data_IF_672159504980
#
_entry.id   IF_672159504980
#
_cell.length_a   1.000
_cell.length_b   1.000
_cell.length_c   1.000
_cell.angle_alpha   90.00
_cell.angle_beta   90.00
_cell.angle_gamma   90.00
#
_symmetry.space_group_name_H-M   'P 1'
#
loop_
_entity.id
_entity.type
_entity.pdbx_description
1 polymer ?
#
# COMPACT_ATOMS: atom_id res chain seq x y z
N UNK A 1 42.31 28.45 19.75
CA UNK A 1 41.35 27.98 19.11
C UNK A 1 41.56 26.97 18.16
N UNK A 2 41.37 25.73 18.52
CA UNK A 2 41.28 24.29 17.84
C UNK A 2 40.57 23.87 16.60
N UNK A 3 40.90 23.81 15.71
CA UNK A 3 40.30 23.52 14.78
C UNK A 3 39.60 21.98 14.36
N UNK A 4 38.12 22.03 14.83
CA UNK A 4 37.25 20.74 14.53
C UNK A 4 37.64 20.55 13.05
N UNK A 5 38.46 19.35 12.75
CA UNK A 5 38.22 18.14 11.66
C UNK A 5 37.32 17.61 11.92
N UNK A 6 36.50 17.31 10.63
CA UNK A 6 35.30 17.12 9.77
C UNK A 6 35.60 15.72 10.43
N UNK A 7 34.83 14.75 10.96
CA UNK A 7 34.58 13.54 11.05
C UNK A 7 34.18 12.88 9.71
N UNK A 8 35.33 11.96 9.20
CA UNK A 8 35.22 10.71 8.21
C UNK A 8 34.82 9.58 9.02
N UNK A 9 33.74 9.81 8.22
CA UNK A 9 32.84 8.66 8.68
C UNK A 9 33.30 7.47 7.56
N UNK A 10 34.03 6.56 7.59
CA UNK A 10 34.75 5.90 6.75
C UNK A 10 33.54 4.86 6.27
N UNK A 11 32.63 5.12 5.11
CA UNK A 11 31.94 3.91 4.66
C UNK A 11 32.92 2.92 4.08
N UNK A 12 32.41 1.67 4.38
CA UNK A 12 32.81 0.79 3.65
C UNK A 12 33.47 0.89 2.13
N UNK A 13 34.43 0.87 1.68
CA UNK A 13 34.80 1.09 0.31
C UNK A 13 33.95 -0.15 -0.49
N UNK A 14 33.59 0.37 -1.26
CA UNK A 14 33.00 -0.55 -3.25
C UNK A 14 33.03 -1.82 -2.23
N UNK A 15 31.61 -2.71 -2.30
CA UNK A 15 31.42 -3.96 -1.66
C UNK A 15 31.69 -4.76 -3.08
N UNK A 16 32.49 -4.91 -3.18
CA UNK A 16 33.29 -6.57 -3.75
C UNK A 16 32.60 -7.82 -3.39
N UNK A 17 33.10 -8.66 -3.90
CA UNK A 17 32.63 -10.07 -3.55
C UNK A 17 31.96 -10.50 -2.19
N UNK A 18 32.29 -9.94 -1.31
CA UNK A 18 32.01 -10.14 0.68
C UNK A 18 30.81 -9.26 0.81
N UNK A 19 30.58 -7.88 0.24
CA UNK A 19 29.77 -7.59 0.28
C UNK A 19 28.01 -8.31 -0.31
N UNK A 20 28.41 -8.92 -1.56
CA UNK A 20 27.24 -9.89 -2.26
C UNK A 20 27.04 -11.01 -1.12
N UNK A 21 28.20 -11.88 -0.74
CA UNK A 21 28.28 -13.02 0.32
C UNK A 21 27.38 -12.27 1.17
N UNK A 22 27.05 -11.25 1.74
CA UNK A 22 26.58 -10.64 3.24
C UNK A 22 25.22 -10.56 3.07
N UNK A 23 24.45 -10.32 1.45
CA UNK A 23 23.28 -9.99 1.86
C UNK A 23 22.09 -11.52 0.89
N UNK A 24 23.17 -12.17 0.47
CA UNK A 24 23.04 -13.22 -0.67
C UNK A 24 21.77 -14.30 0.74
N UNK A 25 21.81 -14.25 1.91
CA UNK A 25 20.52 -15.08 2.51
C UNK A 25 19.68 -14.49 2.19
N UNK A 26 19.16 -13.08 2.32
CA UNK A 26 18.28 -12.15 2.17
C UNK A 26 17.64 -12.26 0.78
N UNK A 27 18.09 -12.50 -0.27
CA UNK A 27 17.83 -12.43 -1.42
C UNK A 27 17.41 -14.02 -1.58
N UNK A 28 17.71 -15.24 -1.51
CA UNK A 28 17.20 -16.50 -1.29
C UNK A 28 15.96 -16.44 -0.39
N UNK A 29 16.26 -15.52 0.97
CA UNK A 29 15.10 -15.64 1.48
C UNK A 29 13.45 -15.16 0.48
N UNK A 30 13.88 -14.02 -0.07
CA UNK A 30 12.90 -13.05 -1.09
C UNK A 30 12.42 -14.14 -2.05
N UNK A 31 13.64 -15.23 -2.44
CA UNK A 31 12.69 -15.54 -3.98
C UNK A 31 12.16 -17.26 -3.44
N UNK A 32 12.81 -17.39 -1.86
CA UNK A 32 11.51 -18.42 -1.64
C UNK A 32 10.43 -17.80 -0.65
N UNK A 33 9.52 -16.95 -0.69
CA UNK A 33 8.98 -16.03 -0.37
C UNK A 33 7.53 -15.97 -1.52
N UNK A 34 8.71 -15.85 -2.59
CA UNK A 34 8.05 -15.29 -4.10
C UNK A 34 7.10 -16.93 -4.35
N UNK A 35 8.39 -17.55 -4.12
CA UNK A 35 8.15 -19.36 -4.80
C UNK A 35 6.54 -19.85 -3.97
N UNK A 36 6.80 -19.36 -2.67
CA UNK A 36 6.05 -19.53 -1.56
C UNK A 36 4.76 -19.69 -1.70
N UNK A 37 4.38 -18.40 -1.85
CA UNK A 37 2.30 -17.30 -2.18
C UNK A 37 2.58 -18.03 -3.76
N UNK A 38 3.47 -18.20 -4.95
CA UNK A 38 3.24 -18.81 -5.64
C UNK A 38 2.34 -20.16 -6.15
N UNK A 39 3.33 -20.97 -5.16
CA UNK A 39 3.10 -22.39 -5.20
C UNK A 39 1.78 -22.23 -4.09
N UNK A 40 1.85 -21.80 -3.53
CA UNK A 40 0.20 -21.73 -2.09
C UNK A 40 -1.17 -21.37 -3.01
N UNK A 41 -0.89 -20.40 -3.87
CA UNK A 41 -1.82 -20.38 -5.15
C UNK A 41 -2.22 -20.54 -6.61
N UNK A 42 -0.87 -21.07 -7.03
CA UNK A 42 -0.99 -21.49 -8.45
C UNK A 42 -2.29 -22.10 -8.70
N UNK A 43 -2.79 -21.77 -9.97
CA UNK A 43 -1.80 -20.69 -10.86
C UNK A 43 -2.20 -19.21 -10.34
N UNK A 44 -2.59 -18.91 -9.09
CA UNK A 44 -3.00 -17.96 -8.70
C UNK A 44 -4.36 -17.54 -8.65
N UNK A 45 -5.15 -17.30 -6.93
CA UNK A 45 -6.25 -16.78 -7.35
C UNK A 45 -6.90 -15.97 -7.76
N UNK A 46 -8.48 -15.75 -8.21
CA UNK A 46 -8.38 -14.84 -9.05
C UNK A 46 -10.45 -14.81 -8.40
N UNK A 47 -10.55 -13.38 -8.00
CA UNK A 47 -12.13 -12.61 -7.89
C UNK A 47 -12.58 -12.53 -9.16
N UNK A 48 -13.73 -12.04 -8.92
CA UNK A 48 -14.69 -11.28 -10.03
C UNK A 48 -13.70 -10.31 -10.55
N UNK A 49 -12.64 -9.41 -9.77
CA UNK A 49 -11.94 -8.18 -10.67
C UNK A 49 -10.85 -8.64 -11.39
N UNK A 50 -9.95 -9.73 -10.79
CA UNK A 50 -9.07 -10.13 -11.10
C UNK A 50 -9.54 -10.68 -12.87
N UNK A 51 -10.84 -11.86 -13.02
CA UNK A 51 -10.84 -11.98 -14.39
C UNK A 51 -11.51 -11.16 -15.30
N UNK A 52 -11.60 -10.05 -14.69
CA UNK A 52 -12.59 -8.97 -15.34
C UNK A 52 -11.55 -8.12 -16.19
N UNK A 53 -10.25 -8.64 -15.41
CA UNK A 53 -9.00 -7.27 -15.78
C UNK A 53 -8.13 -8.66 -17.06
N UNK A 54 -8.50 -9.69 -16.48
CA UNK A 54 -7.82 -10.50 -17.43
C UNK A 54 -8.70 -10.78 -18.70
N UNK A 55 -9.59 -10.73 -18.55
CA UNK A 55 -11.01 -11.02 -19.86
C UNK A 55 -10.69 -9.68 -21.06
N UNK A 56 -11.08 -8.42 -19.98
CA UNK A 56 -10.17 -6.99 -20.70
C UNK A 56 -9.13 -7.43 -21.43
N UNK A 57 -7.87 -7.53 -20.54
CA UNK A 57 -6.86 -8.12 -21.56
C UNK A 57 -6.53 -8.77 -22.59
N UNK A 58 -7.47 -10.05 -22.84
CA UNK A 58 -7.89 -10.91 -23.92
C UNK A 58 -8.27 -10.28 -25.25
N UNK A 59 -9.79 -9.39 -24.29
CA UNK A 59 -10.35 -9.18 -25.27
C UNK A 59 -10.18 -7.56 -25.92
N UNK A 60 -11.53 -6.65 -25.51
CA UNK A 60 -11.52 -4.82 -25.35
C UNK A 60 -11.32 -4.77 -24.17
N UNK A 61 -10.37 -3.26 -23.96
CA UNK A 61 -10.70 -2.73 -22.89
C UNK A 61 -11.54 -1.50 -22.64
N UNK A 62 -12.90 -1.97 -22.14
CA UNK A 62 -13.92 -1.20 -22.30
C UNK A 62 -14.07 0.05 -21.00
N UNK A 63 -13.20 0.05 -19.92
CA UNK A 63 -13.22 0.41 -18.91
C UNK A 63 -14.35 0.12 -17.89
N UNK A 64 -14.93 1.10 -17.64
CA UNK A 64 -16.30 1.04 -16.37
C UNK A 64 -15.48 0.87 -15.04
N UNK A 65 -16.03 0.03 -13.92
CA UNK A 65 -15.94 0.34 -12.70
C UNK A 65 -14.40 0.25 -12.62
N UNK A 66 -13.46 -0.39 -13.01
CA UNK A 66 -12.02 -0.46 -12.29
C UNK A 66 -11.12 0.65 -13.24
N UNK A 67 -9.69 1.10 -13.14
CA UNK A 67 -9.08 1.47 -13.72
C UNK A 67 -8.43 0.91 -14.99
N UNK A 68 -8.47 1.28 -16.29
CA UNK A 68 -8.12 0.23 -17.50
C UNK A 68 -6.34 -0.43 -17.07
N UNK A 69 -5.33 0.80 -16.55
CA UNK A 69 -4.46 0.58 -16.62
C UNK A 69 -3.86 -1.03 -16.41
N UNK A 70 -4.54 -1.97 -15.25
CA UNK A 70 -4.54 -3.37 -15.08
C UNK A 70 -4.24 -3.83 -16.03
N UNK A 71 -5.58 -3.99 -16.87
CA UNK A 71 -5.90 -5.11 -18.22
C UNK A 71 -5.08 -4.80 -19.63
N UNK A 72 -4.43 -3.53 -19.70
CA UNK A 72 -3.33 -3.60 -20.44
C UNK A 72 -1.55 -4.12 -19.89
N UNK A 73 -1.67 -4.14 -18.76
CA UNK A 73 -0.50 -5.06 -17.73
C UNK A 73 -0.66 -6.42 -18.18
N UNK A 74 -2.17 -6.96 -17.78
CA UNK A 74 -1.99 -8.14 -17.85
C UNK A 74 -1.56 -8.21 -19.45
N UNK A 75 -2.22 -7.92 -20.20
CA UNK A 75 -2.24 -8.08 -22.08
C UNK A 75 -0.72 -8.55 -22.07
N UNK A 76 0.26 -7.60 -21.41
CA UNK A 76 1.39 -8.02 -21.72
C UNK A 76 2.26 -9.31 -21.10
N UNK A 77 2.09 -9.32 -19.98
CA UNK A 77 2.09 -10.97 -19.11
C UNK A 77 0.98 -11.94 -19.96
N UNK A 78 0.25 -12.12 -19.93
CA UNK A 78 -0.63 -13.23 -20.68
C UNK A 78 -0.12 -13.22 -22.29
N UNK A 79 0.63 -12.50 -22.72
CA UNK A 79 1.17 -12.68 -24.08
C UNK A 79 2.69 -13.30 -23.84
N UNK A 80 3.09 -13.29 -22.46
CA UNK A 80 4.36 -13.62 -22.66
C UNK A 80 4.16 -15.58 -21.59
N UNK A 81 3.52 -15.22 -21.16
CA UNK A 81 2.62 -16.60 -20.27
C UNK A 81 1.34 -16.61 -20.32
N UNK A 82 0.48 -17.11 -20.64
CA UNK A 82 -0.74 -16.83 -20.35
C UNK A 82 -0.98 -17.43 -19.85
N UNK A 83 -2.15 -16.95 -18.23
CA UNK A 83 -2.75 -17.01 -17.64
C UNK A 83 -2.24 -16.49 -16.17
N UNK A 84 -2.66 -16.27 -15.10
CA UNK A 84 -2.72 -15.63 -14.27
C UNK A 84 -1.24 -15.90 -13.73
N UNK A 85 -0.39 -16.47 -13.47
CA UNK A 85 0.94 -16.91 -12.64
C UNK A 85 2.05 -15.87 -13.05
N UNK A 86 2.02 -15.44 -14.05
CA UNK A 86 3.34 -14.71 -14.39
C UNK A 86 3.18 -13.30 -13.83
N UNK A 87 1.78 -12.72 -13.98
CA UNK A 87 1.68 -11.26 -13.05
C UNK A 87 1.22 -11.57 -11.50
N UNK A 88 1.33 -12.83 -10.95
CA UNK A 88 1.08 -12.94 -9.99
C UNK A 88 2.92 -12.90 -9.53
N UNK A 89 3.34 -14.22 -9.83
CA UNK A 89 4.83 -14.04 -9.88
C UNK A 89 5.24 -12.80 -9.45
N UNK A 90 4.97 -12.24 -10.39
CA UNK A 90 5.74 -10.46 -11.05
C UNK A 90 5.76 -9.70 -10.13
N UNK A 91 4.23 -9.35 -9.88
CA UNK A 91 3.74 -8.52 -8.49
C UNK A 91 4.58 -8.79 -7.05
N UNK A 92 4.79 -10.12 -6.70
CA UNK A 92 5.53 -10.70 -5.62
C UNK A 92 6.84 -10.80 -5.73
N UNK A 93 7.27 -10.87 -6.31
CA UNK A 93 8.55 -10.86 -6.68
C UNK A 93 9.41 -9.40 -6.24
N UNK A 94 8.20 -9.06 -7.11
CA UNK A 94 9.09 -6.85 -6.80
C UNK A 94 8.84 -6.60 -5.85
N UNK A 95 7.78 -7.05 -5.34
CA UNK A 95 7.34 -6.46 -3.72
C UNK A 95 8.07 -7.01 -2.21
N UNK A 96 8.64 -8.76 -2.93
CA UNK A 96 9.57 -9.03 -1.73
C UNK A 96 10.87 -9.11 -1.58
N UNK A 97 11.58 -9.05 -3.30
CA UNK A 97 12.70 -8.56 -3.50
C UNK A 97 12.82 -6.73 -3.22
N UNK A 98 12.04 -5.92 -3.12
CA UNK A 98 12.52 -4.49 -2.59
C UNK A 98 12.18 -4.79 -1.20
N UNK A 99 11.12 -5.60 -0.88
CA UNK A 99 11.14 -5.00 0.70
C UNK A 99 12.74 -5.97 0.91
N UNK A 100 13.30 -6.92 0.76
CA UNK A 100 14.07 -7.38 1.32
C UNK A 100 15.57 -6.61 0.87
N UNK A 101 15.76 -5.98 0.02
CA UNK A 101 16.65 -4.83 -0.58
C UNK A 101 16.31 -3.80 0.81
N UNK A 102 15.34 -3.27 1.16
CA UNK A 102 15.33 -2.38 2.39
C UNK A 102 15.55 -3.10 3.58
N UNK A 103 14.97 -3.71 3.79
CA UNK A 103 16.05 -4.79 5.17
C UNK A 103 17.22 -4.85 5.19
N UNK A 104 17.84 -5.67 3.66
CA UNK A 104 19.48 -5.85 3.34
C UNK A 104 19.89 -4.47 3.76
N UNK A 105 19.65 -3.16 3.30
CA UNK A 105 20.01 -2.15 3.69
C UNK A 105 20.39 -1.80 5.13
N UNK A 106 20.06 -1.98 6.49
CA UNK A 106 19.43 -2.14 7.50
C UNK A 106 21.03 -2.45 8.44
N UNK A 107 21.29 -1.91 9.38
CA UNK A 107 22.27 -2.75 10.19
C UNK A 107 22.17 -3.58 10.82
N UNK A 108 20.47 -4.07 11.26
CA UNK A 108 20.78 -5.54 11.56
C UNK A 108 21.06 -6.50 11.60
N UNK A 109 21.11 -7.83 12.68
CA UNK A 109 21.66 -8.57 12.19
C UNK A 109 20.96 -9.70 11.00
N UNK A 110 22.13 -10.51 10.43
CA UNK A 110 21.70 -11.43 9.37
C UNK A 110 20.59 -11.96 9.67
N UNK A 111 20.18 -12.76 10.71
CA UNK A 111 19.37 -13.60 11.11
C UNK A 111 18.05 -12.98 11.32
N UNK A 112 17.53 -11.54 12.20
CA UNK A 112 16.65 -11.02 12.36
C UNK A 112 16.16 -10.27 10.92
N UNK A 113 17.54 -9.80 9.72
CA UNK A 113 16.70 -9.38 8.87
C UNK A 113 16.24 -10.74 7.62
N UNK A 114 16.90 -12.07 7.78
CA UNK A 114 15.92 -13.13 6.83
C UNK A 114 14.55 -13.49 7.87
N UNK A 115 14.58 -13.01 9.29
CA UNK A 115 13.18 -13.21 9.63
C UNK A 115 12.34 -12.30 9.70
N UNK A 116 12.52 -10.95 9.39
CA UNK A 116 12.11 -9.65 9.14
C UNK A 116 11.20 -10.00 7.50
N UNK A 117 11.93 -10.38 6.73
CA UNK A 117 11.52 -10.71 5.15
C UNK A 117 10.69 -12.38 5.26
N UNK A 118 11.16 -13.49 6.17
CA UNK A 118 10.00 -14.44 6.39
C UNK A 118 8.77 -13.85 7.06
N UNK A 119 8.66 -13.44 7.97
CA UNK A 119 7.81 -12.75 8.60
C UNK A 119 6.78 -12.04 8.03
N UNK A 120 7.24 -10.80 6.78
CA UNK A 120 6.59 -9.90 5.96
C UNK A 120 5.99 -10.83 5.53
N UNK A 121 6.01 -12.08 4.37
CA UNK A 121 5.77 -12.82 3.72
C UNK A 121 4.23 -13.24 4.67
N UNK A 122 4.62 -14.16 5.84
CA UNK A 122 3.61 -14.63 6.43
C UNK A 122 2.25 -13.73 7.30
N UNK A 123 3.03 -12.59 7.22
CA UNK A 123 1.67 -11.64 7.94
C UNK A 123 0.35 -12.04 7.65
N UNK A 124 -0.82 -11.99 7.89
CA UNK A 124 -1.93 -12.70 7.37
C UNK A 124 -2.27 -11.94 6.27
N UNK A 125 -2.32 -10.04 6.68
CA UNK A 125 -3.10 -9.21 5.97
C UNK A 125 -2.50 -8.81 5.16
N UNK A 126 -1.28 -9.24 4.60
CA UNK A 126 -0.10 -8.96 3.80
C UNK A 126 -0.64 -10.46 2.42
N UNK A 127 0.16 -11.85 3.48
CA UNK A 127 -0.04 -13.16 2.57
C UNK A 127 -1.41 -13.11 2.26
N UNK A 128 -2.66 -13.14 2.57
CA UNK A 128 -3.71 -13.25 1.98
C UNK A 128 -4.08 -12.23 0.77
N UNK A 129 -3.67 -11.20 1.14
CA UNK A 129 -3.87 -10.01 -0.46
C UNK A 129 -2.80 -10.76 -1.27
N UNK A 130 -1.46 -11.26 -0.84
CA UNK A 130 -0.15 -11.97 -2.32
C UNK A 130 -1.07 -12.91 -2.63
N UNK A 131 -1.87 -13.95 -2.20
CA UNK A 131 -2.86 -15.07 -2.82
C UNK A 131 -2.77 -14.98 -3.77
N UNK A 132 -3.94 -13.80 -3.91
CA UNK A 132 -4.62 -13.39 -5.40
C UNK A 132 -4.07 -12.11 -6.07
N UNK A 133 -4.46 -12.55 -7.14
CA UNK A 133 -3.85 -11.26 -8.67
C UNK A 133 -4.54 -10.13 -8.37
N UNK A 134 -4.84 -9.62 -7.48
CA UNK A 134 -5.44 -8.41 -7.11
C UNK A 134 -4.37 -7.15 -7.33
N UNK A 135 -5.22 -5.80 -7.84
CA UNK A 135 -4.35 -4.73 -8.37
C UNK A 135 -3.51 -3.98 -7.02
N UNK A 136 -3.98 -4.67 -5.86
CA UNK A 136 -3.54 -3.46 -4.45
C UNK A 136 -2.33 -4.41 -4.31
N UNK A 137 -1.66 -5.76 -4.57
CA UNK A 137 -0.86 -6.18 -4.49
C UNK A 137 0.33 -5.41 -5.45
N UNK A 138 0.40 -5.09 -6.93
CA UNK A 138 0.45 -4.56 -7.92
C UNK A 138 0.72 -3.12 -7.62
N UNK A 139 -0.25 -2.31 -6.36
CA UNK A 139 0.22 -0.57 -6.32
C UNK A 139 1.26 -1.10 -4.87
N UNK A 140 1.11 -2.19 -4.31
CA UNK A 140 1.61 -1.98 -3.11
C UNK A 140 3.51 -2.82 -3.48
N UNK A 141 3.82 -3.48 -4.62
CA UNK A 141 5.04 -3.99 -5.27
C UNK A 141 5.35 -2.93 -6.43
N UNK A 142 5.12 -1.88 -6.66
CA UNK A 142 4.97 -0.73 -7.48
C UNK A 142 5.99 0.39 -6.44
N UNK A 143 5.03 0.77 -5.43
CA UNK A 143 5.26 1.61 -4.13
C UNK A 143 6.67 1.13 -3.31
N UNK A 144 6.90 -0.33 -3.04
CA UNK A 144 8.11 -0.82 -2.77
C UNK A 144 8.93 -0.57 -3.18
N UNK A 145 8.68 -1.01 -4.26
CA UNK A 145 10.10 -1.07 -5.60
C UNK A 145 10.59 0.54 -5.77
N UNK A 146 9.77 1.31 -6.09
CA UNK A 146 9.70 3.22 -6.02
C UNK A 146 10.76 2.91 -4.53
N UNK A 147 10.20 2.82 -3.40
CA UNK A 147 10.80 3.32 -1.92
C UNK A 147 12.21 2.59 -1.87
N UNK A 148 12.45 1.13 -2.75
CA UNK A 148 13.69 0.38 -2.48
C UNK A 148 14.36 1.41 -3.73
N UNK A 149 14.53 1.84 -4.92
CA UNK A 149 15.16 2.46 -5.83
C UNK A 149 15.54 4.18 -5.22
N UNK A 150 14.61 4.73 -4.48
CA UNK A 150 15.15 6.06 -3.77
C UNK A 150 16.13 5.80 -3.15
N UNK A 151 16.24 4.57 -1.64
CA UNK A 151 17.06 4.31 -1.10
C UNK A 151 18.38 3.69 -1.74
N UNK A 152 18.60 2.97 -2.84
CA UNK A 152 19.29 2.70 -3.49
C UNK A 152 20.52 3.71 -4.07
N UNK A 153 20.05 5.13 -3.89
CA UNK A 153 20.39 6.67 -4.13
C UNK A 153 20.95 6.62 -3.11
N UNK A 154 22.47 6.49 -2.86
CA UNK A 154 24.03 6.90 -2.11
C UNK A 154 24.45 8.25 -2.85
N UNK A 155 25.70 8.65 -2.21
CA UNK A 155 26.47 9.73 -2.31
C UNK A 155 26.95 9.21 -2.91
N UNK A 156 27.86 7.80 -3.02
CA UNK A 156 28.58 7.43 -3.91
C UNK A 156 28.28 7.24 -5.83
N UNK A 157 26.74 7.32 -5.89
CA UNK A 157 26.05 6.81 -7.34
C UNK A 157 26.78 8.40 -8.31
N UNK A 158 26.77 7.92 -8.95
CA UNK A 158 27.09 8.96 -10.34
C UNK A 158 26.22 9.64 -10.80
N UNK A 159 25.89 10.78 -11.50
CA UNK A 159 25.14 11.94 -11.90
C UNK A 159 24.17 10.44 -12.31
N UNK A 160 24.38 10.19 -13.20
CA UNK A 160 23.44 9.24 -14.32
C UNK A 160 23.01 8.01 -13.51
N UNK A 161 23.47 7.15 -12.98
CA UNK A 161 23.12 6.73 -12.09
C UNK A 161 21.90 6.74 -11.02
N UNK A 162 21.69 7.76 -10.38
CA UNK A 162 21.01 8.91 -9.65
C UNK A 162 19.54 9.16 -10.49
N UNK A 163 19.73 9.98 -11.38
CA UNK A 163 18.89 9.82 -12.60
C UNK A 163 18.44 8.62 -12.92
N UNK A 164 18.36 7.79 -13.91
CA UNK A 164 18.06 6.73 -14.04
C UNK A 164 17.41 5.89 -12.37
N UNK A 165 18.09 5.52 -11.33
CA UNK A 165 17.45 5.39 -10.07
C UNK A 165 15.74 5.73 -9.72
N UNK A 166 15.95 7.61 -10.01
CA UNK A 166 15.04 8.30 -9.79
C UNK A 166 13.81 7.70 -10.58
N UNK A 167 13.90 8.25 -12.26
CA UNK A 167 13.26 8.09 -12.93
C UNK A 167 12.85 6.23 -13.11
N UNK A 168 13.48 5.43 -12.91
CA UNK A 168 12.47 4.22 -12.63
C UNK A 168 11.94 4.56 -11.30
N UNK A 169 12.15 4.86 -10.15
CA UNK A 169 11.27 4.81 -8.69
C UNK A 169 9.70 6.22 -9.13
N UNK A 170 10.18 7.15 -9.85
CA UNK A 170 9.14 7.62 -10.49
C UNK A 170 8.27 6.86 -11.82
N UNK A 171 8.99 6.03 -12.29
CA UNK A 171 7.96 5.34 -13.22
C UNK A 171 7.19 4.40 -12.33
N UNK A 172 7.71 3.91 -11.17
CA UNK A 172 6.82 2.71 -10.67
C UNK A 172 5.80 3.48 -9.92
N UNK A 173 6.34 4.92 -9.09
CA UNK A 173 5.23 5.76 -8.33
C UNK A 173 3.89 5.72 -9.45
N UNK A 174 4.55 6.27 -10.47
CA UNK A 174 3.07 6.53 -11.98
C UNK A 174 1.97 5.06 -11.93
N UNK A 175 3.00 4.28 -12.40
CA UNK A 175 2.33 2.59 -12.27
C UNK A 175 1.51 2.56 -11.26
N UNK A 176 1.77 2.43 -9.91
CA UNK A 176 0.96 2.46 -8.56
C UNK A 176 -0.73 2.97 -8.55
N UNK A 177 -0.08 4.73 -8.97
CA UNK A 177 -0.85 5.35 -9.44
C UNK A 177 -2.15 4.88 -10.48
N UNK A 178 -1.81 4.46 -11.19
CA UNK A 178 -2.59 4.24 -12.62
C UNK A 178 -3.33 2.67 -12.56
N UNK A 179 -2.67 1.75 -11.19
CA UNK A 179 -4.16 1.09 -10.96
C UNK A 179 -4.92 1.01 -9.77
N UNK A 180 -4.81 2.39 -8.99
CA UNK A 180 -5.64 2.68 -8.16
C UNK A 180 -6.18 3.96 -7.85
N UNK A 181 -6.75 4.37 -8.27
CA UNK A 181 -7.45 6.29 -8.38
C UNK A 181 -7.07 6.62 -6.53
N UNK A 182 -7.18 6.03 -5.67
CA UNK A 182 -6.25 6.67 -4.40
C UNK A 182 -5.07 6.32 -3.48
N UNK A 183 -4.38 5.71 -4.89
CA UNK A 183 -3.06 5.60 -4.34
C UNK A 183 -2.04 6.79 -4.81
N UNK A 184 -2.83 8.18 -5.79
CA UNK A 184 -2.38 9.05 -5.73
C UNK A 184 -1.78 9.63 -4.69
N UNK A 185 -2.36 9.95 -3.21
CA UNK A 185 -2.61 10.11 -2.15
C UNK A 185 -1.32 9.94 -1.42
N UNK A 186 -0.91 8.33 -1.18
CA UNK A 186 0.06 7.82 -1.00
C UNK A 186 1.35 7.59 -2.05
N UNK A 187 1.42 8.38 -3.03
CA UNK A 187 2.49 8.67 -3.95
C UNK A 187 3.48 9.66 -3.46
N UNK A 188 2.69 11.29 -2.70
CA UNK A 188 3.20 12.31 -2.74
C UNK A 188 4.25 12.22 -1.55
N UNK A 189 4.43 11.48 -0.78
CA UNK A 189 5.90 11.54 0.10
C UNK A 189 6.90 10.59 -0.33
N UNK A 190 6.54 9.59 -2.08
CA UNK A 190 7.57 8.45 -2.56
C UNK A 190 8.07 9.86 -3.26
N UNK A 191 7.12 10.83 -4.47
CA UNK A 191 7.97 12.20 -5.27
C UNK A 191 8.09 12.87 -4.49
N UNK A 192 8.12 13.34 -2.80
CA UNK A 192 9.39 14.15 -2.13
C UNK A 192 10.35 13.47 -1.67
N UNK A 193 10.46 11.97 -1.62
CA UNK A 193 11.75 11.52 -1.07
C UNK A 193 12.62 11.32 -2.29
N UNK A 194 11.96 11.16 -3.21
CA UNK A 194 13.04 10.72 -4.84
C UNK A 194 13.29 12.06 -5.43
N UNK A 195 12.61 13.85 -5.31
CA UNK A 195 13.42 14.98 -5.54
C UNK A 195 14.28 15.70 -4.18
N UNK A 196 14.32 15.01 -3.01
CA UNK A 196 15.23 15.23 -1.79
C UNK A 196 16.57 14.66 -2.14
N UNK A 197 16.41 12.96 -2.84
CA UNK A 197 17.45 12.45 -2.95
C UNK A 197 18.44 13.21 -3.90
N UNK A 198 17.54 13.82 -5.27
CA UNK A 198 18.29 14.24 -6.45
C UNK A 198 18.94 15.45 -6.35
N UNK A 199 18.07 16.33 -5.45
CA UNK A 199 18.27 17.95 -5.43
C UNK A 199 19.25 18.01 -3.99
N UNK A 200 19.87 17.04 -3.21
CA UNK A 200 20.39 17.20 -2.10
C UNK A 200 19.32 17.75 -0.85
N UNK A 201 19.77 18.15 0.38
CA UNK A 201 19.81 18.84 1.41
C UNK A 201 19.48 20.39 0.88
N UNK A 202 18.49 21.08 1.94
CA UNK A 202 18.23 22.65 1.39
C UNK A 202 17.56 22.86 2.70
N UNK A 203 18.18 24.55 3.16
CA UNK A 203 18.34 24.41 4.75
C UNK A 203 17.54 25.86 4.58
N UNK A 204 17.54 26.65 3.57
CA UNK A 204 16.61 28.31 3.32
C UNK A 204 14.85 27.98 3.14
N UNK A 205 14.05 28.13 4.07
CA UNK A 205 13.03 28.00 4.10
C UNK A 205 12.12 27.90 3.16
N UNK A 206 12.28 29.28 2.64
CA UNK A 206 11.41 29.22 0.55
C UNK A 206 12.05 28.25 -0.02
N UNK A 207 13.32 28.02 -0.10
CA UNK A 207 13.63 26.75 -1.00
C UNK A 207 12.64 25.21 -0.62
N UNK A 208 12.74 25.49 1.01
CA UNK A 208 12.32 24.47 1.12
C UNK A 208 10.33 24.09 0.92
N UNK A 209 10.02 24.99 0.88
CA UNK A 209 8.48 25.29 0.77
C UNK A 209 8.31 24.98 -0.90
N UNK A 210 9.09 25.79 -2.00
CA UNK A 210 9.20 25.98 -3.31
C UNK A 210 9.39 23.95 -4.08
N UNK A 211 10.17 23.71 -3.01
CA UNK A 211 10.16 21.93 -3.83
C UNK A 211 9.15 21.27 -3.19
N UNK A 212 8.50 21.54 -2.17
CA UNK A 212 7.23 20.71 -1.53
C UNK A 212 6.27 21.53 -2.85
N UNK A 213 6.38 22.41 -2.96
CA UNK A 213 5.30 22.94 -4.02
C UNK A 213 5.52 22.32 -5.12
N UNK A 214 6.72 22.26 -5.43
CA UNK A 214 7.28 21.64 -7.38
C UNK A 214 7.07 20.02 -7.14
N UNK A 215 7.13 19.51 -5.80
CA UNK A 215 6.66 17.38 -5.53
C UNK A 215 4.98 17.63 -5.84
N UNK A 216 4.27 18.79 -4.78
CA UNK A 216 2.86 18.54 -5.42
C UNK A 216 2.86 18.90 -6.93
N UNK A 217 3.18 20.27 -7.79
CA UNK A 217 3.01 20.14 -8.67
C UNK A 217 3.08 18.67 -9.81
N UNK A 218 4.01 18.14 -9.63
CA UNK A 218 5.10 16.89 -10.00
C UNK A 218 3.77 15.72 -9.83
N UNK A 219 3.62 15.55 -8.72
CA UNK A 219 2.50 14.44 -8.40
C UNK A 219 1.18 14.86 -8.89
N UNK A 220 0.37 16.60 -9.42
CA UNK A 220 -0.40 16.53 -10.06
C UNK A 220 -0.43 16.00 -11.57
N UNK A 221 0.71 16.67 -12.24
CA UNK A 221 1.10 16.45 -13.46
C UNK A 221 1.35 14.56 -13.83
N UNK A 222 1.84 14.04 -13.05
CA UNK A 222 1.43 12.38 -12.91
C UNK A 222 0.08 12.19 -12.64
N UNK A 223 -0.91 12.84 -11.71
CA UNK A 223 -2.15 12.40 -11.50
C UNK A 223 -2.84 12.35 -12.95
N UNK A 224 -2.33 13.70 -13.93
CA UNK A 224 -2.88 14.12 -15.07
C UNK A 224 -2.79 13.03 -16.38
N UNK A 225 -1.29 12.27 -16.29
CA UNK A 225 -1.29 11.19 -17.55
C UNK A 225 -2.06 10.06 -16.70
N UNK A 226 -1.71 9.82 -15.36
CA UNK A 226 -3.35 8.64 -15.16
C UNK A 226 -4.26 8.96 -15.42
N UNK A 227 -5.06 10.33 -15.10
CA UNK A 227 -6.47 10.47 -15.75
C UNK A 227 -6.46 10.03 -16.96
N UNK A 228 -5.66 10.02 -17.88
CA UNK A 228 -5.64 10.01 -19.29
C UNK A 228 -5.60 8.69 -19.74
N UNK A 229 -4.67 7.83 -19.08
CA UNK A 229 -4.65 6.42 -19.25
C UNK A 229 -5.51 5.77 -19.16
N UNK A 230 -6.42 6.28 -18.58
CA UNK A 230 -7.60 5.52 -17.23
C UNK A 230 -8.83 5.94 -17.72
N UNK A 231 -8.86 7.02 -18.95
CA UNK A 231 -10.05 7.17 -19.73
C UNK A 231 -10.25 7.37 -20.87
N UNK A 232 -9.08 6.92 -21.48
CA UNK A 232 -8.67 6.86 -22.92
C UNK A 232 -8.30 5.20 -23.55
N UNK A 233 -9.18 4.74 -24.62
CA UNK A 233 -8.94 3.47 -24.82
C UNK A 233 -7.49 2.92 -25.73
N UNK A 234 -6.43 2.55 -25.41
CA UNK A 234 -4.90 2.31 -26.46
C UNK A 234 -5.29 0.99 -27.53
N UNK A 235 -4.52 1.44 -28.37
CA UNK A 235 -3.77 2.78 -29.30
C UNK A 235 -4.87 3.61 -29.68
N UNK A 236 -6.08 3.34 -29.23
CA UNK A 236 -7.27 4.07 -30.65
C UNK A 236 -7.63 5.41 -29.86
N UNK A 237 -7.10 5.73 -28.68
CA UNK A 237 -7.50 7.18 -27.99
C UNK A 237 -9.24 6.96 -28.03
N UNK A 238 -9.81 6.37 -28.58
CA UNK A 238 -11.18 6.33 -27.56
C UNK A 238 -11.39 6.80 -26.28
N UNK A 239 -12.45 7.74 -26.30
CA UNK A 239 -13.29 7.77 -24.45
C UNK A 239 -13.53 6.25 -24.50
N UNK A 240 -13.23 5.87 -22.60
CA UNK A 240 -14.01 4.72 -22.19
C UNK A 240 -15.36 5.05 -21.77
N UNK A 241 -16.02 3.84 -21.09
CA UNK A 241 -17.21 3.70 -20.24
C UNK A 241 -16.93 4.74 -19.07
N UNK A 242 -17.70 5.67 -18.54
CA UNK A 242 -17.22 6.37 -17.11
C UNK A 242 -17.43 5.40 -16.52
N UNK A 243 -16.88 5.67 -15.69
CA UNK A 243 -16.73 4.97 -13.93
C UNK A 243 -17.90 5.44 -13.06
N UNK A 244 -18.75 4.08 -13.15
CA UNK A 244 -20.00 4.09 -11.95
C UNK A 244 -19.43 3.70 -10.80
N UNK A 245 -18.10 3.43 -9.97
CA UNK A 245 -18.06 3.38 -9.04
C UNK A 245 -18.45 4.42 -7.86
N UNK A 246 -18.34 5.55 -8.33
CA UNK A 246 -18.63 6.57 -7.74
C UNK A 246 -20.19 7.02 -7.10
N UNK A 247 -20.64 6.41 -8.23
CA UNK A 247 -22.33 6.59 -8.02
C UNK A 247 -22.52 4.96 -6.94
N UNK A 248 -22.31 4.36 -6.78
CA UNK A 248 -22.21 3.23 -5.92
C UNK A 248 -21.88 3.56 -4.99
N UNK A 249 -20.59 4.30 -4.54
CA UNK A 249 -20.16 4.77 -2.97
C UNK A 249 -21.25 5.75 -3.08
N UNK A 250 -21.70 7.19 -3.80
CA UNK A 250 -22.16 8.00 -3.32
C UNK A 250 -23.97 7.20 -2.59
N UNK A 251 -24.96 6.22 -3.36
CA UNK A 251 -25.65 6.01 -3.19
C UNK A 251 -25.85 5.04 -1.46
N UNK A 252 -24.35 4.18 -1.23
CA UNK A 252 -24.39 3.85 -0.08
C UNK A 252 -24.42 4.28 0.97
N UNK A 253 -23.50 6.27 0.96
CA UNK A 253 -23.65 7.02 1.84
C UNK A 253 -24.94 7.81 1.64
N UNK A 254 -25.66 7.66 0.82
CA UNK A 254 -27.32 8.32 0.96
C UNK A 254 -28.37 7.19 1.97
N UNK A 255 -27.79 5.67 1.71
CA UNK A 255 -28.61 5.17 2.63
C UNK A 255 -27.94 5.43 3.85
N UNK A 256 -26.72 5.41 3.85
CA UNK A 256 -25.96 5.83 5.65
C UNK A 256 -26.60 6.98 6.30
N UNK A 257 -26.76 8.18 5.50
CA UNK A 257 -27.12 9.47 5.86
C UNK A 257 -29.06 9.18 6.28
N UNK A 258 -29.59 8.47 5.48
CA UNK A 258 -30.78 8.60 5.47
C UNK A 258 -31.08 7.81 6.93
N UNK A 259 -30.47 6.58 7.02
CA UNK A 259 -30.32 5.85 8.76
C UNK A 259 -30.21 6.85 9.37
N UNK A 260 -29.06 7.30 9.55
CA UNK A 260 -28.42 8.21 10.82
C UNK A 260 -28.88 9.64 11.13
N UNK A 261 -29.77 10.16 9.96
CA UNK A 261 -30.65 11.36 9.77
C UNK A 261 -32.04 10.97 10.77
N UNK A 262 -32.56 9.40 10.10
CA UNK A 262 -34.27 9.14 10.07
C UNK A 262 -34.20 9.92 9.18
N UNK A 263 -34.22 10.06 7.65
CA UNK A 263 -34.91 10.65 6.54
C UNK A 263 -34.93 10.35 5.92
N UNK A 264 -36.16 9.85 5.18
CA UNK A 264 -36.30 9.21 3.83
C UNK A 264 -35.44 10.29 2.69
N UNK A 265 -34.30 9.73 2.23
CA UNK A 265 -33.43 10.75 1.05
C UNK A 265 -33.70 9.46 -0.30
N UNK A 266 -33.27 8.53 0.07
CA UNK A 266 -33.26 7.73 -0.61
C UNK A 266 -34.25 7.18 -1.40
N UNK A 267 -35.01 7.37 -2.86
CA UNK A 267 -36.02 6.92 -3.53
C UNK A 267 -35.88 5.26 -4.00
N UNK A 268 -37.15 4.86 -4.44
CA UNK A 268 -37.56 3.82 -4.56
C UNK A 268 -37.39 3.76 -5.95
N UNK A 269 -37.74 2.45 -6.55
CA UNK A 269 -37.64 2.11 -8.29
C UNK A 269 -39.11 3.14 -8.50
N UNK A 270 -40.13 3.38 -7.85
CA UNK A 270 -41.30 4.48 -8.40
C UNK A 270 -40.79 5.94 -8.26
N UNK A 271 -39.50 6.46 -7.61
CA UNK A 271 -38.85 7.61 -7.22
C UNK A 271 -39.77 8.01 -5.99
N UNK A 272 -40.56 7.22 -5.12
CA UNK A 272 -41.14 7.38 -3.57
C UNK A 272 -40.22 7.22 -2.60
N UNK A 273 -39.96 7.89 -2.02
CA UNK A 273 -38.97 7.89 -0.32
C UNK A 273 -38.90 6.72 -0.16
N UNK A 274 -38.15 6.08 0.39
CA UNK A 274 -37.70 5.36 1.67
C UNK A 274 -37.25 5.52 2.50
N UNK A 275 -38.14 4.72 3.47
CA UNK A 275 -38.60 4.71 5.33
C UNK A 275 -36.96 4.26 5.61
N UNK A 276 -36.12 5.20 6.37
CA UNK A 276 -35.18 4.70 7.25
C UNK A 276 -35.25 3.28 7.92
N UNK A 277 -36.24 2.81 8.56
CA UNK A 277 -36.57 1.51 8.68
C UNK A 277 -36.11 0.48 8.14
N UNK A 278 -36.76 0.86 6.56
CA UNK A 278 -36.56 -0.23 5.52
C UNK A 278 -35.15 -0.24 5.26
N UNK A 279 -34.62 0.47 5.20
CA UNK A 279 -32.86 0.75 4.59
C UNK A 279 -32.03 0.16 5.90
N UNK A 280 -32.32 0.46 7.30
CA UNK A 280 -31.78 -0.15 8.18
C UNK A 280 -31.44 -2.10 8.08
N UNK A 281 -32.64 -2.00 7.62
CA UNK A 281 -32.91 -3.76 7.77
C UNK A 281 -31.77 -4.49 6.19
N UNK A 282 -31.49 -3.79 5.20
CA UNK A 282 -30.50 -4.17 4.29
C UNK A 282 -29.07 -3.64 4.80
N UNK A 283 -29.00 -2.61 5.30
CA UNK A 283 -27.80 -1.79 5.54
C UNK A 283 -26.30 -2.83 6.14
N UNK A 284 -25.61 -2.88 5.44
CA UNK A 284 -24.32 -3.71 6.54
C UNK A 284 -23.24 -2.50 6.20
N UNK A 285 -22.50 -2.40 7.15
CA UNK A 285 -20.93 -0.79 7.34
C UNK A 285 -20.14 -1.65 6.42
N UNK A 286 -19.76 -3.30 6.19
CA UNK A 286 -18.71 -3.81 5.54
C UNK A 286 -18.49 -4.07 4.25
N UNK A 287 -19.80 -3.54 3.45
CA UNK A 287 -19.96 -3.55 2.09
C UNK A 287 -21.19 -3.00 1.47
N UNK A 288 -20.80 -1.98 0.33
CA UNK A 288 -22.13 -1.29 -0.30
C UNK A 288 -22.48 -2.77 -1.07
N UNK A 289 -22.42 -4.05 -1.66
CA UNK A 289 -22.59 -5.13 -2.66
C UNK A 289 -23.62 -6.08 -1.75
N UNK A 290 -22.72 -6.01 -0.27
CA UNK A 290 -23.90 -6.68 0.89
C UNK A 290 -25.04 -6.26 1.13
N UNK A 291 -24.72 -4.41 0.87
CA UNK A 291 -26.35 -3.93 1.25
C UNK A 291 -27.04 -3.99 0.38
N UNK A 292 -26.20 -4.04 -0.97
CA UNK A 292 -27.46 -4.19 -2.48
C UNK A 292 -28.60 -5.53 -2.25
N UNK A 293 -27.09 -6.34 -1.70
CA UNK A 293 -28.12 -7.70 -1.82
C UNK A 293 -29.07 -8.42 -0.75
N UNK A 294 -29.21 -7.19 0.16
CA UNK A 294 -29.85 -7.70 0.97
C UNK A 294 -30.86 -7.13 0.86
N UNK A 295 -31.25 -5.87 0.00
CA UNK A 295 -32.17 -5.75 -0.97
C UNK A 295 -33.05 -6.75 -1.63
N UNK A 296 -33.81 -7.24 -1.36
CA UNK A 296 -34.38 -9.03 -2.09
C UNK A 296 -35.90 -7.88 -2.44
N UNK A 297 -36.03 -7.38 -1.77
CA UNK A 297 -37.31 -6.96 -3.03
C UNK A 297 -36.76 -5.35 -3.76
N UNK A 298 -35.68 -5.55 -3.80
CA UNK A 298 -35.19 -5.01 -5.11
C UNK A 298 -36.02 -3.32 -5.01
N UNK A 299 -36.12 -2.60 -3.74
CA UNK A 299 -37.10 -1.52 -3.84
C UNK A 299 -36.17 -0.07 -3.45
N UNK A 300 -34.82 -0.29 -3.66
CA UNK A 300 -33.85 1.10 -3.99
C UNK A 300 -33.36 1.34 -5.16
N UNK A 301 -33.85 2.63 -5.53
CA UNK A 301 -33.66 2.92 -6.77
C UNK A 301 -32.56 2.29 -7.47
N UNK A 302 -32.08 1.37 -8.52
CA UNK A 302 -31.05 0.88 -9.26
C UNK A 302 -29.85 2.02 -9.33
N UNK A 303 -30.60 3.21 -10.40
CA UNK A 303 -30.28 4.29 -10.62
C UNK A 303 -30.42 5.41 -9.87
N UNK A 304 -29.47 6.83 -9.59
CA UNK A 304 -30.33 7.67 -8.86
C UNK A 304 -29.50 8.75 -10.08
N UNK A 305 -30.82 9.77 -10.40
CA UNK A 305 -30.38 10.85 -11.26
C UNK A 305 -30.17 12.08 -10.46
N UNK A 306 -29.02 12.48 -10.74
CA UNK A 306 -28.09 13.14 -10.64
C UNK A 306 -27.52 12.88 -8.61
N UNK A 307 -27.26 11.88 -8.38
CA UNK A 307 -26.78 11.69 -7.25
C UNK A 307 -26.04 12.10 -6.57
N UNK A 308 -24.69 13.24 -7.65
CA UNK A 308 -23.75 13.32 -7.06
C UNK A 308 -24.51 15.09 -6.37
N UNK A 309 -25.23 15.81 -6.84
CA UNK A 309 -25.71 16.78 -6.07
C UNK A 309 -26.61 16.27 -4.99
N UNK A 310 -27.38 15.11 -5.67
CA UNK A 310 -28.40 14.93 -3.83
C UNK A 310 -27.56 14.55 -2.93
N UNK A 311 -26.06 13.64 -3.00
CA UNK A 311 -25.07 13.26 -2.22
C UNK A 311 -24.49 14.43 -1.45
N UNK A 312 -24.13 15.35 -2.77
CA UNK A 312 -23.94 16.95 -2.09
C UNK A 312 -24.80 17.39 -1.14
N UNK A 313 -26.03 17.92 -1.34
CA UNK A 313 -26.98 18.18 -0.68
C UNK A 313 -27.81 17.54 0.68
N UNK A 314 -27.19 16.18 0.58
CA UNK A 314 -27.68 15.51 1.78
C UNK A 314 -26.79 15.55 3.23
N UNK A 315 -25.44 15.53 2.27
CA UNK A 315 -24.35 15.65 3.36
C UNK A 315 -24.45 17.24 4.34
N UNK A 316 -24.34 18.56 2.80
CA UNK A 316 -25.14 19.58 4.00
C UNK A 316 -25.42 19.35 4.56
N UNK A 317 -27.10 19.10 4.64
CA UNK A 317 -27.96 18.97 4.90
C UNK A 317 -27.95 18.31 6.58
N UNK A 318 -26.96 17.06 6.15
CA UNK A 318 -27.17 15.81 7.47
C UNK A 318 -25.39 15.36 8.09
N UNK A 319 -24.88 16.69 7.87
CA UNK A 319 -22.98 16.63 8.27
C UNK A 319 -22.30 15.19 9.42
N UNK A 320 -23.41 15.31 10.07
CA UNK A 320 -23.25 14.91 11.22
C UNK A 320 -23.64 13.25 11.10
N UNK A 321 -24.46 12.45 10.27
CA UNK A 321 -25.28 11.51 9.57
C UNK A 321 -24.41 10.65 8.78
N UNK A 322 -23.84 11.78 8.14
CA UNK A 322 -22.53 11.51 6.93
C UNK A 322 -21.84 10.62 7.61
N UNK A 323 -20.69 11.76 9.00
CA UNK A 323 -20.09 11.29 9.30
C UNK A 323 -19.88 9.63 10.58
N UNK A 324 -21.23 9.72 10.57
CA UNK A 324 -21.59 8.27 11.68
C UNK A 324 -21.83 7.35 10.90
N UNK A 325 -21.83 7.02 9.45
CA UNK A 325 -21.97 6.49 8.21
C UNK A 325 -20.50 5.68 8.09
N UNK A 326 -19.57 7.16 8.03
CA UNK A 326 -18.69 7.40 7.31
C UNK A 326 -17.29 6.12 8.84
N UNK A 327 -17.93 6.78 9.85
CA UNK A 327 -16.91 5.94 10.89
C UNK A 327 -17.87 4.63 10.76
N UNK A 328 -18.92 4.43 11.07
CA UNK A 328 -19.35 2.99 10.85
C UNK A 328 -18.78 2.40 9.48
N UNK A 329 -18.55 2.38 8.37
CA UNK A 329 -17.55 1.98 7.88
C UNK A 329 -16.23 1.66 8.15
N UNK A 330 -15.45 3.05 8.22
CA UNK A 330 -14.26 3.12 8.30
C UNK A 330 -13.76 1.89 9.53
N UNK A 331 -14.73 1.63 10.96
CA UNK A 331 -14.12 0.58 11.88
C UNK A 331 -14.12 -0.72 10.92
N UNK A 332 -15.15 -1.03 10.33
CA UNK A 332 -14.94 -1.70 9.27
C UNK A 332 -13.53 -2.35 8.83
N UNK A 333 -13.56 -1.16 7.89
CA UNK A 333 -12.39 -0.62 7.09
C UNK A 333 -11.10 -1.46 7.53
N UNK A 334 -10.89 -0.66 8.62
CA UNK A 334 -9.23 -0.64 9.65
C UNK A 334 -9.42 -2.04 10.64
N UNK A 335 -10.65 -2.70 10.52
CA UNK A 335 -11.15 -3.62 11.44
C UNK A 335 -10.74 -3.10 13.18
N UNK A 336 -11.63 -2.24 13.29
CA UNK A 336 -11.40 -1.68 14.51
C UNK A 336 -12.96 -2.09 14.97
N UNK A 337 -12.91 -3.54 15.49
CA UNK A 337 -14.48 -4.55 16.33
C UNK A 337 -13.70 -5.62 16.74
N UNK A 338 -14.52 -6.17 17.19
CA UNK A 338 -13.90 -7.56 17.99
C UNK A 338 -14.41 -8.86 16.69
N UNK A 339 -15.46 -8.86 16.13
CA UNK A 339 -15.69 -9.89 14.74
C UNK A 339 -14.46 -10.11 14.04
N UNK A 340 -14.91 -11.28 13.37
CA UNK A 340 -13.67 -11.91 12.42
C UNK A 340 -13.47 -10.48 11.67
N UNK A 341 -12.11 -10.15 10.98
CA UNK A 341 -11.94 -9.49 9.72
C UNK A 341 -12.39 -9.93 8.60
N UNK A 342 -13.04 -8.94 7.65
CA UNK A 342 -13.69 -8.92 6.45
C UNK A 342 -12.60 -9.44 5.60
N UNK A 343 -13.12 -10.65 4.59
CA UNK A 343 -12.47 -10.63 3.13
C UNK A 343 -10.48 -10.70 3.41
N UNK A 344 -10.07 -11.81 4.38
CA UNK A 344 -8.79 -12.13 4.49
C UNK A 344 -8.51 -12.39 3.12
N UNK A 345 -8.80 -13.26 3.02
CA UNK A 345 -8.21 -13.93 1.10
C UNK A 345 -9.53 -14.46 0.29
N UNK A 346 -9.01 -14.18 -0.93
CA UNK A 346 -10.16 -15.21 -2.10
C UNK A 346 -9.60 -16.39 -2.01
N UNK A 347 -9.82 -17.71 -1.75
CA UNK A 347 -8.98 -18.83 -1.80
C UNK A 347 -9.58 -19.68 -3.00
N UNK A 348 -10.01 -19.56 -3.99
CA UNK A 348 -10.52 -20.02 -5.47
C UNK A 348 -10.05 -19.02 -6.17
N UNK A 349 -10.82 -19.33 -7.27
CA UNK A 349 -10.61 -18.66 -8.78
C UNK A 349 -12.39 -18.67 -9.24
N UNK A 350 -12.94 -17.41 -9.42
CA UNK A 350 -14.56 -17.39 -9.45
C UNK A 350 -14.54 -17.87 -10.88
N UNK A 351 -16.20 -18.38 -10.86
CA UNK A 351 -16.47 -19.09 -12.45
C UNK A 351 -16.07 -18.03 -13.17
N UNK A 352 -15.06 -18.68 -14.23
CA UNK A 352 -14.97 -17.74 -15.47
C UNK A 352 -15.48 -18.46 -16.77
N UNK A 353 -15.05 -17.91 -17.93
CA UNK A 353 -15.32 -18.12 -19.68
C UNK A 353 -13.90 -18.45 -19.64
N UNK A 354 -13.17 -17.98 -19.05
CA UNK A 354 -11.23 -17.82 -19.84
C UNK A 354 -10.96 -19.43 -19.56
N UNK A 355 -11.47 -20.50 -18.65
CA UNK A 355 -11.16 -22.02 -18.48
C UNK A 355 -9.65 -21.91 -17.93
N UNK A 356 -9.79 -20.96 -17.08
CA UNK A 356 -8.95 -20.89 -15.48
C UNK A 356 -9.89 -21.67 -14.93
N UNK A 357 -8.99 -22.60 -14.13
CA UNK A 357 -9.39 -23.65 -12.58
C UNK A 357 -8.47 -23.40 -11.63
N UNK A 358 -9.18 -23.50 -10.35
CA UNK A 358 -8.16 -23.95 -9.35
C UNK A 358 -8.42 -25.42 -9.00
N UNK A 359 -7.08 -25.92 -8.44
CA UNK A 359 -6.94 -27.59 -8.05
C UNK A 359 -6.26 -27.21 -6.42
N UNK A 360 -7.44 -27.11 -5.69
CA UNK A 360 -6.71 -28.01 -3.99
C UNK A 360 -6.34 -28.58 -3.81
N UNK A 361 -4.78 -28.60 -3.17
CA UNK A 361 -4.22 -29.36 -2.63
C UNK A 361 -3.60 -29.37 -1.34
N UNK A 362 -3.62 -30.29 -0.09
CA UNK A 362 -2.96 -30.14 1.32
C UNK A 362 -2.34 -29.02 1.56
N UNK A 363 -1.11 -28.95 1.08
CA UNK A 363 -0.30 -27.75 0.83
C UNK A 363 -0.81 -26.11 0.47
N UNK A 364 -1.88 -26.44 0.00
CA UNK A 364 -2.93 -24.69 -0.54
C UNK A 364 -3.85 -24.75 0.44
N UNK A 365 -4.64 -26.20 1.26
CA UNK A 365 -5.62 -25.87 2.05
C UNK A 365 -5.27 -25.69 2.95
N UNK A 366 -3.92 -25.92 3.91
CA UNK A 366 -3.21 -25.78 4.74
C UNK A 366 -2.61 -24.39 5.00
N UNK A 367 -2.66 -23.37 3.85
CA UNK A 367 -2.20 -22.46 3.80
C UNK A 367 -3.46 -21.29 3.95
N UNK A 368 -4.59 -22.08 3.65
CA UNK A 368 -5.52 -21.51 3.34
C UNK A 368 -5.98 -21.30 4.67
N UNK A 369 -6.21 -22.21 5.50
CA UNK A 369 -6.74 -22.51 6.54
C UNK A 369 -5.76 -21.85 8.08
N UNK A 370 -4.95 -21.37 7.64
CA UNK A 370 -4.22 -20.64 8.58
C UNK A 370 -4.68 -19.21 8.55
N UNK A 371 -5.19 -18.67 7.24
CA UNK A 371 -5.78 -17.52 7.22
C UNK A 371 -7.39 -17.24 7.53
N UNK A 372 -7.69 -18.49 7.87
CA UNK A 372 -9.21 -18.26 8.29
C UNK A 372 -9.34 -18.56 9.72
N UNK A 373 -8.05 -18.94 10.21
CA UNK A 373 -7.93 -19.43 11.25
C UNK A 373 -7.29 -17.78 11.97
N UNK A 374 -6.37 -17.28 11.43
CA UNK A 374 -6.06 -15.60 11.53
C UNK A 374 -6.84 -14.88 11.97
N UNK A 375 -8.13 -14.70 11.38
CA UNK A 375 -9.19 -13.81 10.99
C UNK A 375 -9.46 -12.92 11.76
N UNK A 376 -9.60 -13.99 13.35
CA UNK A 376 -9.96 -13.45 14.64
C UNK A 376 -8.79 -13.24 15.65
N UNK A 377 -7.30 -13.46 14.96
CA UNK A 377 -6.67 -12.82 15.56
C UNK A 377 -6.38 -11.27 15.63
N UNK A 378 -5.47 -10.93 16.84
CA UNK A 378 -4.98 -9.55 16.28
C UNK A 378 -4.22 -9.31 15.40
N UNK A 379 -2.87 -10.12 15.23
CA UNK A 379 -2.29 -9.97 14.33
C UNK A 379 -2.99 -9.68 12.72
N UNK A 380 -4.11 -10.33 12.27
CA UNK A 380 -5.09 -10.00 11.12
C UNK A 380 -5.20 -8.36 10.94
N UNK A 381 -5.35 -7.79 11.97
CA UNK A 381 -5.83 -6.19 12.42
C UNK A 381 -5.29 -5.58 11.34
N UNK A 382 -5.54 -4.60 10.55
CA UNK A 382 -4.90 -3.71 10.17
C UNK A 382 -4.32 -2.45 10.92
N UNK A 383 -5.04 -2.03 12.08
CA UNK A 383 -4.87 -1.05 13.48
C UNK A 383 -3.81 -1.23 13.77
N UNK A 384 -3.60 -2.40 14.40
CA UNK A 384 -2.14 -2.57 14.92
C UNK A 384 -0.83 -2.13 14.52
N UNK A 385 -0.93 -2.37 13.14
CA UNK A 385 0.30 -2.20 11.86
C UNK A 385 0.49 -0.55 12.14
N UNK A 386 -0.90 0.17 11.97
CA UNK A 386 -1.39 1.30 12.18
C UNK A 386 -0.56 2.06 13.06
N UNK A 387 -0.54 1.94 14.55
CA UNK A 387 -0.71 2.12 15.74
C UNK A 387 0.95 2.00 15.94
N UNK A 388 1.37 0.80 15.74
CA UNK A 388 2.58 -0.07 15.78
C UNK A 388 3.64 0.98 14.88
N UNK A 389 3.87 1.42 14.15
CA UNK A 389 4.50 2.35 13.43
C UNK A 389 4.17 3.70 13.89
N UNK A 390 3.14 4.47 14.05
CA UNK A 390 2.81 5.55 14.95
C UNK A 390 3.79 5.70 16.27
N UNK A 391 3.74 4.75 16.98
CA UNK A 391 4.69 4.88 18.52
C UNK A 391 5.94 4.94 17.93
N UNK A 392 6.68 4.11 17.07
CA UNK A 392 7.75 3.49 16.62
C UNK A 392 8.24 4.76 16.15
N UNK A 393 7.81 5.19 15.05
CA UNK A 393 8.30 6.80 14.56
C UNK A 393 7.87 7.76 15.09
N UNK A 394 7.45 7.70 15.72
CA UNK A 394 7.08 8.93 16.99
C UNK A 394 8.86 8.79 17.92
N UNK A 395 8.76 7.22 18.71
CA UNK A 395 9.31 7.23 19.18
C UNK A 395 11.33 7.49 18.43
N UNK A 396 11.27 7.06 17.36
CA UNK A 396 12.38 7.20 16.79
C UNK A 396 13.34 8.72 16.50
N UNK A 397 11.72 9.85 16.09
CA UNK A 397 12.10 11.30 16.03
C UNK A 397 12.61 11.65 17.93
N UNK A 398 11.84 11.09 19.16
CA UNK A 398 11.69 11.32 20.20
C UNK A 398 12.83 11.11 20.69
N UNK A 399 13.67 10.07 20.56
CA UNK A 399 15.46 9.48 20.53
C UNK A 399 16.18 10.04 19.65
N UNK A 400 15.71 11.32 18.66
CA UNK A 400 16.52 12.30 17.86
C UNK A 400 17.58 11.19 16.68
N UNK A 401 17.54 9.75 16.75
CA UNK A 401 17.96 8.98 15.79
C UNK A 401 17.76 9.66 14.43
N UNK A 402 18.87 9.13 14.07
CA UNK A 402 18.79 10.17 12.23
C UNK A 402 19.04 8.58 11.87
N UNK A 403 19.59 7.56 11.86
CA UNK A 403 19.84 6.61 10.95
C UNK A 403 18.15 6.40 10.49
N UNK A 404 18.03 6.08 8.99
CA UNK A 404 16.82 5.67 8.51
C UNK A 404 15.25 6.31 8.72
N UNK A 405 16.05 7.86 9.41
CA UNK A 405 14.73 7.96 9.57
C UNK A 405 13.81 9.11 8.64
N UNK A 406 14.37 9.20 7.36
CA UNK A 406 13.96 9.86 6.30
C UNK A 406 12.50 8.74 5.52
N UNK A 407 13.53 7.40 5.64
CA UNK A 407 13.05 6.16 4.80
C UNK A 407 11.82 5.89 5.53
N UNK A 408 11.84 5.67 6.83
CA UNK A 408 11.07 5.04 7.74
C UNK A 408 10.09 6.60 7.90
N UNK A 409 10.32 7.47 7.90
CA UNK A 409 8.72 8.27 7.49
C UNK A 409 8.16 8.95 6.35
N UNK A 410 8.93 8.78 5.04
CA UNK A 410 8.38 7.97 3.48
C UNK A 410 7.29 7.40 3.74
N UNK A 411 8.06 5.98 4.15
CA UNK A 411 6.59 4.55 4.21
C UNK A 411 5.52 5.18 5.38
N UNK A 412 5.91 5.61 6.00
CA UNK A 412 4.91 6.01 7.33
C UNK A 412 3.90 6.85 6.57
N UNK A 413 4.42 8.20 6.04
CA UNK A 413 3.48 9.10 5.34
C UNK A 413 2.86 8.65 4.48
N UNK A 414 3.66 7.77 3.72
CA UNK A 414 2.81 7.40 2.21
C UNK A 414 1.71 6.36 2.84
N UNK A 415 2.35 5.11 3.69
CA UNK A 415 0.76 4.29 4.30
C UNK A 415 -0.03 5.57 4.81
N UNK A 416 0.19 6.38 5.43
CA UNK A 416 -1.09 7.02 6.02
C UNK A 416 -2.12 7.88 4.90
N UNK A 417 -1.48 8.73 4.41
CA UNK A 417 -1.64 9.04 2.89
C UNK A 417 -3.02 8.25 1.96
N UNK A 418 -1.68 7.41 1.95
CA UNK A 418 -2.89 6.73 1.10
C UNK A 418 -4.34 5.60 1.76
N UNK A 419 -4.00 5.83 2.84
CA UNK A 419 -5.52 5.33 3.77
C UNK A 419 -6.71 6.66 4.42
N UNK A 420 -6.32 7.86 4.36
CA UNK A 420 -6.84 8.88 4.09
C UNK A 420 -8.01 9.21 4.19
N UNK A 421 -7.79 9.17 2.42
CA UNK A 421 -8.76 8.80 2.05
C UNK A 421 -9.98 8.34 1.68
N UNK A 422 -9.86 7.04 2.34
CA UNK A 422 -10.84 6.00 2.28
C UNK A 422 -11.51 6.23 3.20
N UNK A 423 -11.37 6.91 4.77
CA UNK A 423 -12.41 7.40 5.36
C UNK A 423 -13.68 7.72 4.71
N UNK A 424 -13.66 8.72 3.47
CA UNK A 424 -14.54 9.97 3.17
C UNK A 424 -15.27 8.59 1.98
N UNK A 425 -14.14 7.69 1.30
CA UNK A 425 -15.02 7.02 -0.64
C UNK A 425 -14.99 5.64 0.11
N UNK A 426 -14.62 5.05 0.96
CA UNK A 426 -14.50 3.83 1.22
C UNK A 426 -15.50 3.03 0.51
N UNK A 427 -15.57 2.20 -0.50
CA UNK A 427 -16.81 1.19 -0.86
C UNK A 427 -17.19 -0.44 -0.11
N UNK A 428 -16.14 -0.61 0.95
CA UNK A 428 -15.89 -1.53 1.45
C UNK A 428 -14.79 -2.26 2.70
N UNK A 429 -15.03 -2.95 3.29
CA UNK A 429 -13.96 -3.20 4.17
C UNK A 429 -13.15 -3.94 3.66
N UNK A 430 -13.53 -4.54 2.91
CA UNK A 430 -11.96 -5.92 2.12
C UNK A 430 -10.76 -5.17 2.89
N UNK A 431 -10.23 -6.63 3.25
CA UNK A 431 -8.59 -6.85 3.97
C UNK A 431 -7.59 -6.34 3.02
N UNK A 432 -7.88 -6.33 1.86
CA UNK A 432 -6.87 -5.81 0.63
C UNK A 432 -6.52 -4.49 0.36
N UNK A 433 -8.07 -4.09 0.75
CA UNK A 433 -7.58 -2.29 0.59
C UNK A 433 -6.45 -1.58 1.32
N UNK A 434 -6.61 -2.42 2.88
CA UNK A 434 -4.89 -1.67 3.73
C UNK A 434 -3.80 -2.49 2.76
N UNK A 435 -3.57 -2.92 1.99
CA UNK A 435 -2.92 -3.79 1.79
C UNK A 435 -1.30 -2.53 1.89
N UNK A 436 -1.24 -1.85 0.74
CA UNK A 436 -0.08 -0.66 1.04
C UNK A 436 0.07 0.09 2.25
N UNK A 437 -1.14 0.30 2.81
CA UNK A 437 -0.77 0.86 4.05
C UNK A 437 0.00 0.14 5.00
N UNK A 438 -0.41 -1.24 4.94
CA UNK A 438 0.08 -2.44 6.13
C UNK A 438 1.13 -2.23 5.80
N UNK A 439 1.84 -2.80 4.69
CA UNK A 439 3.16 -2.41 3.79
C UNK A 439 4.10 -1.92 4.02
N UNK A 440 3.35 -0.07 4.09
CA UNK A 440 4.62 1.28 4.17
C UNK A 440 4.82 1.06 6.14
N UNK A 441 3.65 0.81 6.81
CA UNK A 441 3.74 0.71 8.39
C UNK A 441 4.67 -0.14 8.76
N UNK A 442 4.54 -1.46 8.39
CA UNK A 442 5.56 -2.28 8.82
C UNK A 442 6.88 -2.20 8.42
N UNK A 443 7.37 -1.56 7.28
CA UNK A 443 8.60 -1.48 6.75
C UNK A 443 9.03 -0.13 7.08
N UNK A 444 7.96 1.06 7.49
CA UNK A 444 8.04 2.31 8.67
C UNK A 444 8.72 1.36 9.80
N UNK A 445 8.01 0.51 10.78
CA UNK A 445 8.10 0.09 11.63
C UNK A 445 9.46 -0.54 12.22
N UNK A 446 9.85 -1.34 10.67
CA UNK A 446 11.29 -2.26 10.80
C UNK A 446 12.40 -1.00 10.99
N UNK A 447 12.09 -0.09 9.83
CA UNK A 447 13.43 0.92 9.93
C UNK A 447 13.43 2.05 10.86
N UNK A 448 12.46 2.09 11.99
CA UNK A 448 12.03 3.34 12.82
C UNK A 448 13.07 2.28 13.77
N UNK A 449 13.03 0.92 14.36
CA UNK A 449 13.44 0.03 14.91
C UNK A 449 14.85 0.25 14.86
N UNK A 450 15.05 -0.30 13.33
CA UNK A 450 16.97 -0.14 13.57
C UNK A 450 17.36 0.89 13.65
N UNK A 451 16.45 2.18 13.35
CA UNK A 451 17.36 3.62 13.92
C UNK A 451 17.05 4.00 14.85
N UNK A 452 16.59 3.14 16.10
CA UNK A 452 16.75 3.31 17.13
C UNK A 452 18.18 2.69 18.18
N UNK A 453 18.08 1.35 17.80
CA UNK A 453 18.64 0.34 18.00
C UNK A 453 20.05 0.60 17.89
N UNK A 454 20.58 1.68 16.39
CA UNK A 454 21.72 1.76 16.14
C UNK A 454 22.07 3.15 16.65
N UNK A 455 20.89 4.09 17.15
CA UNK A 455 21.62 5.46 18.37
C UNK A 455 22.10 4.26 19.09
N UNK A 456 21.71 3.87 20.21
CA UNK A 456 22.18 3.32 21.62
C UNK A 456 23.32 2.50 21.10
N UNK A 457 23.95 1.93 20.08
CA UNK A 457 25.31 1.27 19.73
C UNK A 457 26.37 2.57 19.68
N UNK A 458 25.62 3.71 18.63
CA UNK A 458 27.05 4.64 18.51
C UNK A 458 26.96 5.46 20.13
N UNK A 459 25.92 5.44 20.62
CA UNK A 459 26.34 6.48 22.00
C UNK A 459 26.96 5.26 23.16
N UNK A 460 26.92 4.48 22.62
CA UNK A 460 27.79 3.28 23.93
C UNK A 460 29.12 3.30 23.03
N UNK A 461 29.74 3.73 21.57
CA UNK A 461 30.88 3.02 21.16
C UNK A 461 31.70 4.78 21.91
N UNK A 462 30.74 5.86 21.44
CA UNK A 462 31.74 7.01 22.04
C UNK A 462 31.83 6.97 23.32
N UNK A 463 30.64 6.87 24.34
CA UNK A 463 31.10 6.41 25.83
C UNK A 463 32.28 6.01 25.84
N UNK A 464 32.67 4.56 25.64
CA UNK A 464 33.59 3.61 25.05
C UNK A 464 35.21 3.94 25.20
N UNK A 465 34.91 4.67 24.36
CA UNK A 465 35.79 5.74 23.28
C UNK A 465 36.73 6.67 24.42
N UNK A 466 35.75 7.97 25.08
CA UNK A 466 35.99 8.57 26.41
C UNK A 466 36.35 8.32 27.58
N UNK A 467 35.90 6.79 27.68
CA UNK A 467 36.69 6.21 28.99
C UNK A 467 37.85 5.72 28.77
N UNK A 468 38.03 5.10 27.73
CA UNK A 468 39.58 4.88 26.69
C UNK A 468 40.45 5.92 27.05
N UNK A 469 40.23 7.01 26.45
CA UNK A 469 40.98 8.14 26.55
C UNK A 469 41.17 8.76 28.18
N UNK A 470 40.31 8.64 28.59
CA UNK A 470 40.52 9.43 29.77
C UNK A 470 41.58 8.09 31.20
N UNK A 471 41.43 7.09 30.48
CA UNK A 471 42.03 6.11 30.47
C UNK A 471 43.64 6.16 30.74
N UNK A 472 43.91 6.38 29.44
CA UNK A 472 45.14 6.65 28.93
C UNK A 472 46.08 7.79 29.02
N UNK A 473 45.04 8.71 29.82
CA UNK A 473 45.62 10.32 30.21
C UNK A 473 46.06 9.98 31.75
N UNK A 474 45.67 9.11 32.62
CA UNK A 474 45.62 8.62 33.67
C UNK A 474 47.02 7.81 33.84
N UNK A 475 47.03 7.16 32.92
CA UNK A 475 48.33 6.31 33.16
C UNK A 475 49.78 6.84 32.37
N UNK A 476 49.75 8.56 32.23
CA UNK A 476 50.93 9.70 31.99
C UNK A 476 51.85 9.81 33.15
N UNK A 477 51.01 9.93 34.11
CA UNK A 477 51.67 10.13 34.93
C UNK A 477 51.93 9.73 36.70
N UNK A 478 52.53 8.51 36.08
CA UNK A 478 53.47 7.92 36.64
C UNK A 478 54.50 7.39 36.96
#
# INVERSE_FOLDING_TARGET
MAELRPIQITSPRIAGHDGFRSTFPIWVAAFVATMFITLASYPGFLSYDSIQELMQARTAVDGSQYPPFGSYVWRIFDWIAPGPTLMQFVQNGLLEFSFAYIVGRTRLPKSIKVLCVAAFTVLPPILGTMLVVWKDVAVGACYMGALALVISVTTEATRNQRYVRIAMALFLVWCGMAYRFNAASGAFPLVMYAVWKLLGPCDKKHQKLKRIMGCAMLTLALSAVVWMINNYRLPSFERLARNTNSDSIMKYDLIGISIFSNKAIVPDVNGHPLSADYLRKIYDPRHLNITANNDHEHRVAPKLENVTSLWISAIMANPVAYLQHRTAVFREYISLHRHDVFYVTHPSVDANSLGITFTATPFKSYVTEYLWRSRSADICRPWIYYLTSLILVAALFMVKASSYRFEALTAFSSGYLYLMPMYFITPAADLRYNFWSVCGCVVASILALAGICMRDRDDGQRKKKVDNASTINTGAWK
#
